data_IF_681315232105
#
_entry.id   IF_681315232105
#
_cell.length_a   1.000
_cell.length_b   1.000
_cell.length_c   1.000
_cell.angle_alpha   90.00
_cell.angle_beta   90.00
_cell.angle_gamma   90.00
#
_symmetry.space_group_name_H-M   'P 1'
#
loop_
_entity.id
_entity.type
_entity.pdbx_description
1 polymer ?
#
# COMPACT_ATOMS: atom_id res chain seq x y z
N UNK A 1 -130.49 4.59 63.28
CA UNK A 1 -130.17 4.71 62.12
C UNK A 1 -128.70 4.38 61.95
N UNK A 2 -128.23 3.60 60.73
CA UNK A 2 -126.89 3.14 60.61
C UNK A 2 -126.25 3.62 59.25
N UNK A 3 -125.35 4.59 59.62
CA UNK A 3 -124.37 4.84 58.56
C UNK A 3 -123.12 3.99 58.03
N UNK A 4 -123.56 3.80 56.56
CA UNK A 4 -122.48 2.81 56.55
C UNK A 4 -121.41 3.40 56.14
N UNK A 5 -120.07 2.27 56.05
CA UNK A 5 -118.84 2.77 55.86
C UNK A 5 -118.12 3.06 54.17
N UNK A 6 -117.83 4.15 53.70
CA UNK A 6 -117.35 4.75 52.76
C UNK A 6 -115.65 3.56 52.28
N UNK A 7 -116.08 2.86 51.06
CA UNK A 7 -115.14 2.32 50.67
C UNK A 7 -113.98 3.04 50.15
N UNK A 8 -112.64 3.52 50.52
CA UNK A 8 -111.97 4.01 50.29
C UNK A 8 -110.91 3.66 49.57
N UNK A 9 -111.19 3.11 47.69
CA UNK A 9 -110.12 2.12 47.36
C UNK A 9 -110.47 2.61 45.64
N UNK A 10 -109.82 3.48 45.46
CA UNK A 10 -109.45 3.94 43.58
C UNK A 10 -108.39 5.11 43.91
N UNK A 11 -106.93 5.10 43.94
CA UNK A 11 -106.09 5.32 43.95
C UNK A 11 -105.54 5.41 42.46
N UNK A 12 -105.27 6.01 41.77
CA UNK A 12 -104.54 5.93 39.91
C UNK A 12 -103.04 5.34 40.51
N UNK A 13 -102.92 4.45 40.12
CA UNK A 13 -101.96 3.64 39.94
C UNK A 13 -100.82 3.68 38.58
N UNK A 14 -100.95 4.82 37.87
CA UNK A 14 -100.16 4.34 36.72
C UNK A 14 -99.41 5.39 35.63
N UNK A 15 -99.15 6.70 37.03
CA UNK A 15 -97.98 7.37 36.43
C UNK A 15 -96.23 6.90 36.69
N UNK A 16 -96.32 5.93 37.58
CA UNK A 16 -95.39 5.29 37.98
C UNK A 16 -94.04 4.51 37.33
N UNK A 17 -94.81 4.29 36.22
CA UNK A 17 -93.95 3.23 35.47
C UNK A 17 -93.49 4.03 34.06
N UNK A 18 -94.57 4.97 33.68
CA UNK A 18 -93.80 6.04 32.78
C UNK A 18 -92.97 6.70 32.95
N UNK A 19 -92.67 7.55 34.13
CA UNK A 19 -91.39 7.85 34.89
C UNK A 19 -90.10 7.58 34.93
N UNK A 20 -90.33 5.64 35.48
CA UNK A 20 -89.33 4.92 35.15
C UNK A 20 -88.37 4.95 34.01
N UNK A 21 -89.57 4.64 33.00
CA UNK A 21 -88.87 4.35 31.48
C UNK A 21 -88.41 5.42 30.83
N UNK A 22 -88.65 6.79 31.23
CA UNK A 22 -88.24 7.85 30.79
C UNK A 22 -86.78 8.26 31.54
N UNK A 23 -86.90 7.46 32.35
CA UNK A 23 -85.59 8.04 33.24
C UNK A 23 -84.33 7.07 32.29
N UNK A 24 -84.26 5.54 32.37
CA UNK A 24 -83.51 4.79 32.04
C UNK A 24 -83.53 5.01 30.18
N UNK A 25 -84.60 5.73 29.62
CA UNK A 25 -84.20 5.97 27.92
C UNK A 25 -82.80 7.51 28.19
N UNK A 26 -82.96 8.64 29.22
CA UNK A 26 -82.08 9.25 29.24
C UNK A 26 -80.90 8.84 30.02
N UNK A 27 -80.73 8.04 30.33
CA UNK A 27 -79.39 7.14 30.97
C UNK A 27 -78.48 6.75 30.23
N UNK A 28 -79.77 5.57 29.22
CA UNK A 28 -79.04 4.89 27.79
C UNK A 28 -78.60 5.82 26.97
N UNK A 29 -79.15 6.90 26.47
CA UNK A 29 -78.99 7.98 25.45
C UNK A 29 -77.37 8.69 26.13
N UNK A 30 -77.34 9.16 26.95
CA UNK A 30 -76.21 9.60 27.87
C UNK A 30 -75.30 8.85 28.01
N UNK A 31 -75.19 7.50 27.85
CA UNK A 31 -74.24 6.54 28.38
C UNK A 31 -73.37 6.33 27.09
N UNK A 32 -74.25 5.99 25.74
CA UNK A 32 -73.79 6.37 24.35
C UNK A 32 -73.15 7.08 23.88
N UNK A 33 -73.72 8.94 24.60
CA UNK A 33 -72.80 9.66 23.56
C UNK A 33 -71.38 9.49 24.57
N UNK A 34 -71.30 9.32 26.13
CA UNK A 34 -69.68 9.50 26.60
C UNK A 34 -69.28 8.28 25.94
N UNK A 35 -69.66 6.90 25.44
CA UNK A 35 -69.08 6.20 25.06
C UNK A 35 -68.39 6.50 23.46
N UNK A 36 -68.92 7.01 22.69
CA UNK A 36 -68.47 7.65 21.97
C UNK A 36 -67.84 8.77 21.55
N UNK A 37 -67.62 9.45 22.92
CA UNK A 37 -66.17 10.43 22.98
C UNK A 37 -65.29 9.77 23.39
N UNK A 38 -65.57 8.90 24.29
CA UNK A 38 -64.27 8.00 24.86
C UNK A 38 -63.80 7.41 23.40
N UNK A 39 -64.18 6.72 22.78
CA UNK A 39 -63.71 5.91 21.44
C UNK A 39 -63.20 7.13 20.34
N UNK A 40 -63.37 7.66 20.66
CA UNK A 40 -62.98 9.27 19.87
C UNK A 40 -61.95 10.01 20.02
N UNK A 41 -61.89 10.10 21.50
CA UNK A 41 -60.47 10.27 21.89
C UNK A 41 -59.72 9.19 21.93
N UNK A 42 -60.08 8.39 22.44
CA UNK A 42 -58.92 7.55 21.83
C UNK A 42 -57.88 6.99 20.67
N UNK A 43 -59.23 7.43 19.59
CA UNK A 43 -58.68 7.26 18.28
C UNK A 43 -57.74 8.21 17.61
N UNK A 44 -58.60 9.76 18.45
CA UNK A 44 -57.19 10.93 18.00
C UNK A 44 -55.53 10.98 18.49
N UNK A 45 -55.74 9.96 20.08
CA UNK A 45 -54.82 10.02 20.56
C UNK A 45 -53.79 9.11 20.10
N UNK A 46 -54.63 7.32 19.57
CA UNK A 46 -53.25 6.60 18.52
C UNK A 46 -52.88 7.76 17.69
N UNK A 47 -53.90 8.27 16.51
CA UNK A 47 -53.40 9.13 15.52
C UNK A 47 -52.02 9.64 15.67
N UNK A 48 -52.56 10.83 17.05
CA UNK A 48 -51.17 11.86 17.37
C UNK A 48 -49.68 10.80 17.94
N UNK A 49 -49.96 9.36 18.78
CA UNK A 49 -49.14 8.64 18.48
C UNK A 49 -48.40 8.03 17.71
N UNK A 50 -48.76 8.13 16.27
CA UNK A 50 -48.44 7.53 15.36
C UNK A 50 -47.64 8.50 14.51
N UNK A 51 -48.13 9.63 14.31
CA UNK A 51 -47.68 10.47 13.79
C UNK A 51 -46.11 11.05 14.74
N UNK A 52 -45.74 11.11 15.72
CA UNK A 52 -44.73 10.83 16.95
C UNK A 52 -44.02 9.86 16.64
N UNK A 53 -44.15 8.62 16.62
CA UNK A 53 -43.27 7.63 16.69
C UNK A 53 -42.56 7.41 15.04
N UNK A 54 -43.40 7.82 14.12
CA UNK A 54 -43.03 8.08 12.65
C UNK A 54 -42.33 8.74 12.55
N UNK A 55 -42.66 10.45 13.27
CA UNK A 55 -41.65 11.34 12.86
C UNK A 55 -40.24 10.65 13.75
N UNK A 56 -40.44 10.10 14.64
CA UNK A 56 -39.10 9.77 15.37
C UNK A 56 -38.12 8.22 14.52
N UNK A 57 -39.27 7.67 13.85
CA UNK A 57 -38.28 6.51 12.91
C UNK A 57 -37.98 7.21 11.81
N UNK A 58 -38.19 8.10 11.48
CA UNK A 58 -38.20 8.91 10.12
C UNK A 58 -36.63 9.47 10.74
N UNK A 59 -36.49 10.35 11.16
CA UNK A 59 -35.40 10.85 11.88
C UNK A 59 -33.90 9.74 12.17
N UNK A 60 -34.43 8.61 12.25
CA UNK A 60 -33.50 7.28 12.60
C UNK A 60 -33.03 7.16 11.63
N UNK A 61 -33.77 6.71 10.80
CA UNK A 61 -33.56 6.33 9.40
C UNK A 61 -32.70 7.32 8.81
N UNK A 62 -33.05 8.04 9.31
CA UNK A 62 -32.33 9.81 7.94
C UNK A 62 -30.68 9.58 8.61
N UNK A 63 -30.51 9.38 9.94
CA UNK A 63 -29.13 8.92 10.18
C UNK A 63 -28.31 8.20 10.04
N UNK A 64 -29.21 7.04 10.04
CA UNK A 64 -28.40 5.93 9.60
C UNK A 64 -28.07 6.18 8.14
N UNK A 65 -29.13 6.18 7.10
CA UNK A 65 -29.21 6.82 5.95
C UNK A 65 -27.51 7.52 5.62
N UNK A 66 -27.37 8.91 6.68
CA UNK A 66 -26.47 9.53 6.38
C UNK A 66 -25.05 9.02 6.99
N UNK A 67 -25.03 7.62 7.95
CA UNK A 67 -23.96 7.48 8.12
C UNK A 67 -23.83 5.67 7.52
N UNK A 68 -24.43 5.37 6.76
CA UNK A 68 -24.23 4.72 5.93
C UNK A 68 -23.53 5.02 4.57
N UNK A 69 -23.74 6.21 4.10
CA UNK A 69 -23.65 7.12 3.28
C UNK A 69 -21.85 6.83 3.35
N UNK A 70 -21.44 8.12 4.53
CA UNK A 70 -19.93 8.23 5.09
C UNK A 70 -19.53 7.07 5.27
N UNK A 71 -19.76 6.02 5.68
CA UNK A 71 -18.95 4.67 5.39
C UNK A 71 -18.69 4.14 4.20
N UNK A 72 -20.00 3.99 3.19
CA UNK A 72 -19.34 3.41 1.46
C UNK A 72 -18.49 4.65 1.09
N UNK A 73 -18.74 6.00 0.93
CA UNK A 73 -17.84 6.96 0.39
C UNK A 73 -15.85 6.30 1.51
N UNK A 74 -16.52 6.29 2.51
CA UNK A 74 -14.82 6.66 3.22
C UNK A 74 -14.42 4.59 2.61
N UNK A 75 -15.09 3.64 2.88
CA UNK A 75 -14.30 2.41 1.89
C UNK A 75 -14.16 2.82 1.02
N UNK A 76 -14.77 3.53 -0.01
CA UNK A 76 -14.57 3.70 -1.31
C UNK A 76 -12.96 4.54 -1.53
N UNK A 77 -12.88 5.57 -1.16
CA UNK A 77 -11.81 6.30 -0.61
C UNK A 77 -10.30 5.66 -0.46
N UNK A 78 -10.85 4.41 0.46
CA UNK A 78 -9.65 3.90 1.16
C UNK A 78 -9.11 2.82 -0.04
N UNK A 79 -10.58 2.24 -0.60
CA UNK A 79 -9.97 0.91 -1.62
C UNK A 79 -9.57 1.84 -2.59
N UNK A 80 -9.78 2.79 -3.04
CA UNK A 80 -8.92 3.83 -4.21
C UNK A 80 -7.74 3.93 -3.84
N UNK A 81 -7.49 4.02 -2.67
CA UNK A 81 -6.09 4.76 -2.53
C UNK A 81 -5.18 3.56 -2.24
N UNK A 82 -5.82 1.54 -1.62
CA UNK A 82 -5.39 1.06 -1.80
C UNK A 82 -4.59 0.63 -2.72
N UNK A 83 -5.64 0.26 -4.07
CA UNK A 83 -5.29 0.11 -5.59
C UNK A 83 -4.08 0.77 -6.31
N UNK A 84 -4.44 2.42 -5.46
CA UNK A 84 -3.28 3.25 -6.47
C UNK A 84 -1.63 2.90 -6.07
N UNK A 85 -1.55 2.18 -4.67
CA UNK A 85 -0.35 1.88 -4.27
C UNK A 85 -0.47 0.32 -4.34
N UNK A 86 -1.11 -0.42 -4.73
CA UNK A 86 -1.11 -1.32 -5.49
C UNK A 86 -0.45 -1.39 -6.81
N UNK A 87 -1.14 -0.63 -7.44
CA UNK A 87 -0.66 -0.57 -9.01
C UNK A 87 0.46 -0.37 -8.95
N UNK A 88 1.26 1.14 -7.99
CA UNK A 88 2.36 1.92 -7.87
C UNK A 88 3.44 0.31 -7.59
N UNK A 89 3.10 -0.33 -6.98
CA UNK A 89 4.36 -1.24 -6.45
C UNK A 89 4.51 -2.78 -7.66
N UNK A 90 2.94 -2.80 -8.03
CA UNK A 90 3.03 -3.40 -9.27
C UNK A 90 3.97 -3.55 -10.66
N UNK A 91 3.79 -1.73 -10.92
CA UNK A 91 4.78 -0.75 -11.83
C UNK A 91 5.91 -1.42 -11.50
N UNK A 92 6.72 -1.05 -10.02
CA UNK A 92 7.71 -1.09 -9.30
C UNK A 92 8.48 -2.58 -9.78
N UNK A 93 7.48 -3.94 -9.24
CA UNK A 93 8.00 -4.77 -9.50
C UNK A 93 8.24 -4.93 -10.90
N UNK A 94 7.67 -4.58 -11.93
CA UNK A 94 7.73 -5.20 -12.90
C UNK A 94 9.27 -4.58 -13.56
N UNK A 95 8.97 -3.21 -13.40
CA UNK A 95 10.66 -2.56 -13.57
C UNK A 95 11.60 -3.61 -12.67
N UNK A 96 11.85 -4.07 -11.81
CA UNK A 96 12.71 -5.14 -11.19
C UNK A 96 12.86 -6.27 -12.11
N UNK A 97 11.46 -7.30 -12.49
CA UNK A 97 12.09 -8.05 -13.25
C UNK A 97 12.90 -8.04 -14.21
N UNK A 98 12.06 -6.91 -15.28
CA UNK A 98 12.81 -6.72 -16.05
C UNK A 98 14.18 -6.89 -16.41
N UNK A 99 15.10 -7.98 -17.04
CA UNK A 99 16.12 -8.48 -17.22
C UNK A 99 17.09 -6.89 -17.70
N UNK A 100 18.25 -7.25 -16.57
CA UNK A 100 19.31 -6.33 -17.87
C UNK A 100 19.98 -6.40 -18.51
N UNK A 101 19.72 -6.24 -20.07
CA UNK A 101 20.10 -6.61 -21.16
C UNK A 101 20.77 -5.63 -21.97
N UNK A 102 22.32 -5.91 -22.88
CA UNK A 102 22.80 -5.06 -23.51
C UNK A 102 22.17 -5.10 -24.92
N UNK A 103 21.84 -3.93 -25.53
CA UNK A 103 21.19 -4.40 -27.15
C UNK A 103 22.47 -4.74 -27.81
N UNK A 104 22.72 -5.18 -28.95
CA UNK A 104 23.84 -5.08 -29.69
C UNK A 104 24.50 -4.54 -30.30
N UNK A 105 23.55 -3.22 -30.85
CA UNK A 105 24.42 -1.84 -31.14
C UNK A 105 24.81 -1.27 -29.83
N UNK A 106 24.52 -1.20 -28.79
CA UNK A 106 25.33 -0.53 -27.66
C UNK A 106 26.28 -1.63 -27.21
N UNK A 107 26.63 -2.58 -27.83
CA UNK A 107 27.58 -3.35 -27.21
C UNK A 107 28.72 -3.03 -28.12
N UNK A 108 28.18 -2.82 -29.63
CA UNK A 108 29.76 -2.37 -30.69
C UNK A 108 29.73 -0.89 -29.89
N UNK A 109 29.11 -0.43 -30.20
CA UNK A 109 29.55 1.43 -29.74
C UNK A 109 30.29 1.70 -28.41
N UNK A 110 29.94 0.10 -26.99
CA UNK A 110 30.86 0.28 -26.45
C UNK A 110 32.62 -0.05 -26.67
N UNK A 111 32.24 -1.52 -27.58
CA UNK A 111 33.39 -1.66 -27.74
C UNK A 111 34.60 -0.93 -28.41
N UNK A 112 33.85 -0.04 -29.30
CA UNK A 112 34.71 1.06 -30.18
C UNK A 112 35.36 2.20 -29.70
N UNK A 113 34.55 2.37 -28.46
CA UNK A 113 35.05 3.45 -27.57
C UNK A 113 36.01 3.16 -26.19
N UNK A 114 35.78 1.60 -26.29
CA UNK A 114 37.23 1.06 -25.38
C UNK A 114 38.44 0.42 -25.69
N UNK A 115 38.02 0.41 -26.94
CA UNK A 115 39.64 -0.26 -27.69
C UNK A 115 40.93 0.52 -27.53
N UNK A 116 40.55 1.77 -27.18
CA UNK A 116 41.69 2.71 -27.27
C UNK A 116 42.51 2.47 -26.00
N UNK A 117 41.73 1.54 -24.88
CA UNK A 117 42.56 0.93 -23.83
C UNK A 117 42.62 -0.31 -24.11
N UNK A 118 42.86 -1.08 -25.22
CA UNK A 118 43.38 -2.27 -25.21
C UNK A 118 44.48 -3.12 -24.73
N UNK A 119 44.29 -3.92 -24.02
CA UNK A 119 45.55 -4.05 -22.65
C UNK A 119 45.29 -3.99 -21.43
N UNK A 120 44.17 -3.43 -20.85
CA UNK A 120 43.92 -2.90 -19.65
C UNK A 120 43.31 -4.01 -19.21
N UNK A 121 43.89 -4.54 -18.25
CA UNK A 121 44.10 -5.63 -16.95
C UNK A 121 42.52 -5.64 -16.44
N UNK A 122 41.90 -6.44 -16.58
CA UNK A 122 40.15 -6.16 -15.61
C UNK A 122 40.33 -8.10 -14.53
N UNK A 123 39.00 -7.99 -13.96
CA UNK A 123 38.66 -9.07 -13.67
C UNK A 123 37.16 -8.77 -12.98
N UNK A 124 36.53 -10.32 -12.76
CA UNK A 124 34.75 -10.11 -12.87
C UNK A 124 34.71 -10.39 -11.66
N UNK A 125 33.32 -10.13 -11.00
CA UNK A 125 32.92 -10.75 -9.87
C UNK A 125 30.98 -11.20 -9.91
N UNK A 126 30.51 -11.59 -9.95
CA UNK A 126 29.23 -11.87 -9.87
C UNK A 126 28.38 -12.38 -8.69
N UNK A 127 27.07 -12.03 -8.81
CA UNK A 127 26.17 -12.72 -8.05
C UNK A 127 25.56 -14.03 -8.62
N UNK A 128 25.20 -15.26 -7.56
CA UNK A 128 24.59 -16.24 -7.81
C UNK A 128 23.26 -16.53 -8.33
N UNK A 129 23.09 -15.43 -9.41
CA UNK A 129 21.82 -15.22 -10.28
C UNK A 129 21.76 -15.64 -11.62
N UNK A 130 20.55 -15.91 -12.64
CA UNK A 130 20.91 -16.37 -13.82
C UNK A 130 21.04 -14.63 -14.56
N UNK A 131 20.68 -13.97 -14.22
CA UNK A 131 20.85 -12.48 -14.89
C UNK A 131 21.52 -12.09 -14.92
N UNK A 132 22.53 -11.79 -13.23
CA UNK A 132 23.40 -11.53 -13.15
C UNK A 132 24.70 -11.72 -14.07
N UNK A 133 24.90 -13.61 -14.03
CA UNK A 133 25.57 -13.84 -14.89
C UNK A 133 25.83 -13.63 -16.47
N UNK A 134 24.41 -13.69 -17.21
CA UNK A 134 24.21 -13.36 -18.30
C UNK A 134 24.38 -11.77 -18.57
N UNK A 135 24.33 -11.03 -18.07
CA UNK A 135 24.64 -9.23 -17.76
C UNK A 135 26.74 -9.22 -17.98
N UNK A 136 26.93 -10.54 -16.85
CA UNK A 136 28.63 -10.54 -16.77
C UNK A 136 29.21 -11.13 -17.85
N UNK A 137 28.42 -11.94 -18.70
CA UNK A 137 28.90 -12.70 -19.76
C UNK A 137 28.80 -11.59 -21.17
N UNK A 138 27.72 -10.69 -21.56
CA UNK A 138 27.94 -9.49 -22.37
C UNK A 138 28.81 -8.62 -21.88
N UNK A 139 29.13 -8.32 -21.22
CA UNK A 139 30.21 -7.14 -20.39
C UNK A 139 31.72 -8.25 -20.90
N UNK A 140 31.71 -9.41 -20.03
CA UNK A 140 33.00 -10.23 -20.52
C UNK A 140 33.60 -9.82 -22.06
N UNK A 141 32.34 -10.49 -22.80
CA UNK A 141 32.15 -10.40 -24.48
C UNK A 141 33.05 -8.70 -24.91
N UNK A 142 32.36 -7.42 -24.70
CA UNK A 142 32.73 -6.61 -24.35
C UNK A 142 33.92 -6.15 -24.97
N UNK A 143 34.59 -5.91 -23.29
CA UNK A 143 36.10 -5.74 -22.56
C UNK A 143 36.51 -7.01 -23.43
N UNK A 144 36.78 -8.28 -23.98
CA UNK A 144 37.59 -8.80 -24.70
C UNK A 144 37.49 -8.51 -26.07
N UNK A 145 36.32 -7.57 -26.64
CA UNK A 145 36.45 -7.66 -28.14
C UNK A 145 37.08 -6.18 -28.59
N UNK A 146 37.16 -5.52 -27.07
CA UNK A 146 37.92 -4.54 -27.26
C UNK A 146 39.48 -4.32 -26.36
N UNK A 147 40.19 -5.68 -26.54
CA UNK A 147 41.06 -5.96 -26.43
C UNK A 147 41.67 -5.92 -25.41
N UNK A 148 40.90 -5.64 -23.72
CA UNK A 148 40.94 -5.80 -22.78
C UNK A 148 41.69 -7.51 -21.87
N UNK A 149 42.57 -7.25 -21.21
CA UNK A 149 42.92 -8.58 -20.39
C UNK A 149 42.65 -9.28 -19.31
N UNK A 150 41.47 -10.19 -19.54
CA UNK A 150 40.86 -10.65 -18.53
C UNK A 150 42.47 -11.39 -17.50
N UNK A 151 42.04 -10.82 -16.19
CA UNK A 151 43.02 -11.70 -15.07
C UNK A 151 42.00 -12.08 -14.00
N UNK A 152 42.56 -13.54 -13.38
CA UNK A 152 41.45 -14.15 -12.54
C UNK A 152 42.17 -13.75 -11.19
N UNK A 153 42.64 -12.44 -10.76
CA UNK A 153 43.66 -12.14 -9.50
C UNK A 153 42.51 -12.24 -8.62
N UNK A 154 41.35 -12.29 -8.12
CA UNK A 154 40.36 -12.27 -7.23
C UNK A 154 39.95 -14.31 -7.02
N UNK A 155 40.02 -14.91 -8.12
CA UNK A 155 39.04 -16.08 -8.26
C UNK A 155 39.77 -17.08 -7.10
N UNK A 156 40.88 -16.78 -6.38
CA UNK A 156 41.20 -17.86 -4.74
C UNK A 156 40.44 -17.59 -3.64
N UNK A 157 39.42 -16.63 -3.73
CA UNK A 157 38.85 -16.33 -2.51
C UNK A 157 37.53 -16.10 -2.84
N UNK A 158 36.78 -15.85 -3.64
CA UNK A 158 35.38 -14.93 -3.62
C UNK A 158 34.55 -15.82 -4.62
N UNK A 159 34.66 -16.85 -4.69
CA UNK A 159 33.61 -17.24 -6.18
C UNK A 159 31.93 -17.28 -5.71
N UNK A 160 31.91 -16.40 -4.90
CA UNK A 160 30.04 -16.58 -4.37
C UNK A 160 29.32 -14.92 -4.22
N UNK A 161 29.80 -14.05 -5.15
CA UNK A 161 29.18 -13.16 -4.66
C UNK A 161 29.30 -11.82 -3.64
N UNK A 162 30.53 -12.84 -2.85
CA UNK A 162 30.68 -12.39 -1.46
C UNK A 162 32.30 -11.91 -1.43
N UNK A 163 32.55 -10.55 -1.23
CA UNK A 163 33.72 -10.05 -0.89
C UNK A 163 34.01 -10.89 0.85
N UNK A 164 34.54 -11.17 1.31
CA UNK A 164 35.32 -11.00 2.62
C UNK A 164 36.39 -10.25 2.40
N UNK A 165 35.93 -9.24 3.49
CA UNK A 165 37.14 -8.13 3.47
C UNK A 165 37.47 -8.36 5.00
N UNK A 166 38.75 -8.58 5.66
CA UNK A 166 39.35 -8.62 6.82
C UNK A 166 39.68 -7.31 6.66
N UNK A 167 38.97 -6.10 7.66
CA UNK A 167 39.95 -4.98 8.44
C UNK A 167 40.88 -5.18 8.75
N UNK A 168 41.88 -4.01 9.08
CA UNK A 168 42.79 -3.52 10.35
C UNK A 168 42.47 -3.95 11.68
N UNK A 169 41.48 -3.91 11.91
CA UNK A 169 40.99 -3.84 13.36
C UNK A 169 40.12 -5.47 13.18
N UNK A 170 40.52 -6.51 12.42
CA UNK A 170 40.21 -7.69 12.31
C UNK A 170 38.85 -8.33 12.34
N UNK A 171 37.85 -6.92 12.04
CA UNK A 171 36.27 -7.30 11.50
C UNK A 171 36.26 -8.04 10.12
N UNK A 172 35.37 -9.22 10.33
CA UNK A 172 34.81 -9.52 8.87
C UNK A 172 33.56 -9.04 8.25
N UNK A 173 34.14 -8.12 7.36
CA UNK A 173 32.67 -7.68 6.72
C UNK A 173 32.81 -8.64 5.44
N UNK A 174 31.34 -8.96 5.35
CA UNK A 174 31.13 -10.50 4.57
C UNK A 174 30.36 -8.86 3.77
N UNK A 175 30.42 -8.25 2.01
CA UNK A 175 30.02 -7.22 1.41
C UNK A 175 29.13 -8.28 0.23
N UNK A 176 28.38 -8.00 0.35
CA UNK A 176 26.88 -8.85 -0.89
C UNK A 176 27.28 -7.38 -1.68
N UNK A 177 27.64 -7.51 -3.47
CA UNK A 177 27.26 -6.76 -4.12
C UNK A 177 26.48 -6.48 -4.58
N UNK A 178 25.73 -4.88 -4.54
CA UNK A 178 24.35 -4.92 -5.20
C UNK A 178 24.69 -3.84 -6.79
N UNK A 179 23.82 -3.85 -7.63
CA UNK A 179 23.97 -3.53 -8.99
C UNK A 179 25.47 -3.51 -9.58
N UNK A 180 25.59 -2.89 -10.54
CA UNK A 180 26.75 -2.70 -11.50
C UNK A 180 27.57 -1.82 -10.87
N UNK A 181 28.81 -2.38 -10.34
CA UNK A 181 29.98 -1.65 -9.92
C UNK A 181 31.18 -1.67 -10.63
N UNK A 182 32.55 -0.74 -10.87
CA UNK A 182 33.69 -1.12 -10.70
C UNK A 182 34.72 -0.60 -10.04
N UNK A 183 35.96 -0.76 -9.90
CA UNK A 183 36.60 -0.23 -8.46
C UNK A 183 37.94 -0.37 -9.26
N UNK A 184 38.94 0.28 -8.87
CA UNK A 184 39.97 0.55 -9.27
C UNK A 184 40.98 0.26 -7.77
N UNK A 185 42.08 0.06 -7.12
CA UNK A 185 43.17 0.53 -6.11
C UNK A 185 43.32 1.94 -5.80
N UNK A 186 42.94 2.23 -4.71
CA UNK A 186 42.97 3.92 -4.09
C UNK A 186 44.39 4.55 -4.76
N UNK A 187 45.47 3.87 -4.73
CA UNK A 187 46.84 4.41 -5.24
C UNK A 187 46.62 5.11 -6.59
N UNK A 188 46.27 4.85 -7.47
CA UNK A 188 46.06 5.26 -8.44
C UNK A 188 45.24 6.76 -8.87
N UNK A 189 45.70 7.65 -9.29
CA UNK A 189 44.88 9.20 -9.69
C UNK A 189 43.77 8.64 -10.66
N UNK A 190 43.22 9.61 -10.75
CA UNK A 190 41.92 9.20 -11.84
C UNK A 190 42.53 10.24 -13.36
N UNK A 191 43.67 10.92 -13.45
CA UNK A 191 44.33 10.81 -14.70
C UNK A 191 45.29 9.73 -15.10
N UNK A 192 45.15 9.15 -14.30
CA UNK A 192 45.77 7.97 -15.16
C UNK A 192 45.25 6.88 -16.08
N UNK A 193 45.64 6.10 -16.93
CA UNK A 193 44.77 5.48 -18.31
C UNK A 193 43.81 4.84 -17.77
N UNK A 194 44.09 4.14 -16.90
CA UNK A 194 43.04 3.51 -16.10
C UNK A 194 41.93 4.17 -15.57
N UNK A 195 42.53 4.93 -15.00
CA UNK A 195 41.25 6.17 -14.02
C UNK A 195 40.32 6.58 -15.37
N UNK A 196 40.80 7.08 -16.72
CA UNK A 196 39.92 6.98 -17.69
C UNK A 196 39.34 6.20 -18.46
N UNK A 197 39.76 5.26 -18.39
CA UNK A 197 39.50 3.64 -18.86
C UNK A 197 38.14 3.46 -17.87
N UNK A 198 38.30 3.86 -16.82
CA UNK A 198 37.59 3.27 -15.34
C UNK A 198 36.01 4.45 -15.90
N UNK A 199 36.29 5.55 -16.41
CA UNK A 199 35.38 6.77 -16.31
C UNK A 199 34.68 6.33 -17.74
N UNK A 200 35.30 6.53 -18.87
CA UNK A 200 34.81 6.11 -20.05
C UNK A 200 33.72 4.52 -20.19
N UNK A 201 34.36 3.51 -19.40
CA UNK A 201 32.99 2.68 -19.33
C UNK A 201 32.01 3.31 -18.27
N UNK A 202 32.05 3.82 -17.38
CA UNK A 202 31.31 4.59 -16.80
C UNK A 202 30.48 4.82 -17.72
N UNK A 203 30.46 5.76 -18.24
CA UNK A 203 29.85 7.23 -19.22
C UNK A 203 28.90 5.94 -19.69
N UNK A 204 29.73 5.10 -20.88
CA UNK A 204 29.12 4.06 -21.96
C UNK A 204 28.02 3.43 -20.96
N UNK A 205 28.23 3.11 -20.39
CA UNK A 205 27.34 1.98 -19.30
C UNK A 205 25.90 2.58 -18.79
N UNK A 206 26.55 3.98 -18.24
CA UNK A 206 25.14 4.65 -18.12
C UNK A 206 24.71 5.69 -18.93
N UNK A 207 25.36 6.16 -20.05
CA UNK A 207 24.12 5.96 -21.26
C UNK A 207 23.45 4.94 -22.65
N UNK A 208 23.79 3.84 -22.15
CA UNK A 208 22.65 2.55 -22.18
C UNK A 208 21.73 2.05 -21.43
N UNK A 209 21.88 3.14 -20.29
CA UNK A 209 20.30 2.58 -19.17
C UNK A 209 21.10 1.69 -18.10
N UNK A 210 22.42 1.67 -18.34
CA UNK A 210 23.10 0.74 -16.93
C UNK A 210 23.10 1.65 -15.81
N UNK A 211 23.02 1.49 -14.58
CA UNK A 211 23.20 2.47 -13.41
C UNK A 211 24.66 1.68 -13.24
N UNK A 212 25.50 2.30 -13.40
CA UNK A 212 26.88 1.89 -13.13
C UNK A 212 27.50 2.84 -11.63
N UNK A 213 28.24 2.18 -10.75
CA UNK A 213 28.79 2.78 -9.55
C UNK A 213 30.15 2.84 -10.08
N UNK A 214 31.22 3.83 -10.39
CA UNK A 214 32.64 3.32 -10.49
C UNK A 214 32.97 4.01 -8.97
N UNK A 215 34.14 3.54 -8.03
CA UNK A 215 34.30 4.11 -7.47
C UNK A 215 35.91 3.46 -6.55
N UNK A 216 37.13 3.93 -5.96
CA UNK A 216 37.87 3.23 -5.23
C UNK A 216 37.77 2.91 -4.25
N UNK A 217 38.57 1.49 -4.14
CA UNK A 217 38.63 0.42 -3.08
C UNK A 217 39.91 0.87 -2.33
N UNK A 218 39.80 1.11 -0.85
CA UNK A 218 40.71 2.08 0.25
C UNK A 218 41.78 0.53 0.55
N UNK A 219 41.10 -0.28 0.02
CA UNK A 219 41.99 -1.87 0.57
C UNK A 219 42.98 -2.52 -0.38
N UNK A 220 44.60 -2.21 0.20
CA UNK A 220 45.25 -2.51 -0.59
C UNK A 220 45.18 -4.08 -0.41
N UNK A 221 45.30 -4.52 -2.19
CA UNK A 221 45.34 -6.29 -1.83
C UNK A 221 46.74 -6.44 -2.57
N UNK A 222 47.56 -6.99 -1.94
CA UNK A 222 49.09 -7.74 -1.93
C UNK A 222 49.11 -8.33 -3.33
N UNK A 223 49.89 -8.63 -3.98
CA UNK A 223 50.30 -9.46 -5.55
C UNK A 223 48.67 -8.82 -6.20
N UNK A 224 47.99 -7.88 -6.26
CA UNK A 224 47.11 -7.08 -7.28
C UNK A 224 47.40 -6.01 -7.75
N UNK A 225 47.78 -6.07 -9.52
CA UNK A 225 48.19 -5.09 -10.37
C UNK A 225 47.19 -4.08 -10.33
N UNK A 226 48.42 -3.21 -9.86
CA UNK A 226 47.39 -1.40 -9.77
C UNK A 226 46.52 -0.77 -10.76
N UNK A 227 47.08 -1.50 -11.91
CA UNK A 227 46.11 -1.26 -13.05
C UNK A 227 44.99 -1.98 -13.27
N UNK A 228 44.97 -2.92 -12.21
CA UNK A 228 43.53 -4.00 -12.57
C UNK A 228 42.11 -3.06 -12.16
N UNK A 229 41.20 -3.39 -13.05
CA UNK A 229 39.73 -2.91 -12.94
C UNK A 229 38.89 -4.20 -12.51
N UNK A 230 38.47 -3.88 -11.05
CA UNK A 230 37.88 -5.66 -10.78
C UNK A 230 36.60 -4.52 -10.92
N UNK A 231 35.52 -5.55 -11.81
CA UNK A 231 33.98 -5.16 -11.98
C UNK A 231 33.26 -6.65 -11.55
N UNK A 232 32.12 -5.50 -10.45
CA UNK A 232 31.03 -6.73 -9.78
C UNK A 232 29.74 -6.29 -10.57
N UNK A 233 29.18 -7.37 -11.01
CA UNK A 233 27.71 -7.78 -11.12
C UNK A 233 27.08 -8.02 -10.02
N UNK A 234 26.33 -7.46 -8.93
CA UNK A 234 25.44 -7.57 -8.09
C UNK A 234 23.84 -8.09 -8.07
N UNK A 235 23.14 -8.28 -6.99
CA UNK A 235 21.95 -8.45 -7.58
C UNK A 235 21.61 -7.38 -7.79
N UNK A 236 20.01 -7.20 -8.73
CA UNK A 236 19.27 -6.20 -9.05
C UNK A 236 18.38 -5.76 -7.90
N UNK A 237 18.48 -4.60 -7.11
CA UNK A 237 18.38 -3.70 -6.15
C UNK A 237 17.42 -2.70 -6.59
N UNK A 238 16.11 -2.60 -5.60
CA UNK A 238 15.42 -1.01 -5.52
C UNK A 238 16.34 -0.48 -5.20
N UNK A 239 16.30 0.72 -5.40
CA UNK A 239 17.21 1.78 -4.76
C UNK A 239 16.07 2.17 -3.62
N UNK A 240 15.77 1.30 -3.03
CA UNK A 240 15.15 1.88 -1.75
C UNK A 240 15.40 3.00 -1.21
N UNK A 241 15.03 4.19 -1.56
CA UNK A 241 15.05 5.74 -1.07
C UNK A 241 15.86 5.70 0.22
N UNK A 242 17.26 5.83 0.55
CA UNK A 242 17.86 7.03 1.82
C UNK A 242 17.21 7.41 2.73
N UNK A 243 15.62 7.64 2.81
CA UNK A 243 14.94 8.13 3.47
C UNK A 243 14.41 7.50 4.52
N UNK A 244 15.30 7.20 5.54
CA UNK A 244 14.44 6.69 6.80
C UNK A 244 16.26 6.27 7.55
N UNK A 245 16.89 7.36 7.66
CA UNK A 245 17.73 7.25 9.07
C UNK A 245 18.22 9.10 9.21
N UNK A 246 18.14 9.68 10.32
CA UNK A 246 18.03 9.26 11.86
C UNK A 246 16.55 10.09 11.98
N UNK A 247 15.99 9.73 12.40
CA UNK A 247 14.93 10.18 13.43
C UNK A 247 15.51 10.12 14.83
N UNK A 248 16.64 10.63 15.76
CA UNK A 248 17.18 10.94 16.77
C UNK A 248 15.72 11.12 17.38
N UNK A 249 15.25 10.29 18.49
CA UNK A 249 14.15 10.55 19.12
C UNK A 249 14.88 10.08 20.73
N UNK A 250 15.18 10.99 21.34
CA UNK A 250 14.88 11.25 22.90
C UNK A 250 16.05 12.51 22.95
#
# INVERSE_FOLDING_TARGET
>A
MIASPVKLTDWPTDDRQTVGMMVSAKVLWWSNIVYIVVVALGAIALAYLTTLVNAAKDRELARFRTEADTKIEQSRKDAAEANARAAEAQLELARITEPRTIEPQAQQTLIDRLKQFAGQRYDLTVFADSESQNLLWSIYRILNEAGWVYTNAHTSALQRGMSVTITRDLKVRVSTHAGLRASMQDNLRYDSSTGIALATLKIGMEEIGLKFSAGFRHVPMEGVPADLIVIAVGEKRVDRNRRGRTVTGR
#
